data_IF_524443168582
#
_entry.id   IF_524443168582
#
_cell.length_a   1.000
_cell.length_b   1.000
_cell.length_c   1.000
_cell.angle_alpha   90.00
_cell.angle_beta   90.00
_cell.angle_gamma   90.00
#
_symmetry.space_group_name_H-M   'P 1'
#
loop_
_entity.id
_entity.type
_entity.pdbx_description
1 polymer ?
#
# COMPACT_ATOMS: atom_id res chain seq x y z
N UNK A 1 20.30 -12.59 -10.96
CA UNK A 1 19.61 -11.85 -10.97
C UNK A 1 19.55 -11.19 -12.66
N UNK A 2 18.46 -11.81 -13.18
CA UNK A 2 18.44 -10.94 -14.34
C UNK A 2 17.91 -9.68 -14.49
N UNK A 3 17.66 -8.43 -15.35
CA UNK A 3 17.56 -6.98 -15.44
C UNK A 3 15.88 -7.52 -15.23
N UNK A 4 14.94 -6.84 -14.34
CA UNK A 4 13.61 -6.94 -14.77
C UNK A 4 13.11 -4.96 -14.98
N UNK A 5 12.72 -5.70 -16.71
CA UNK A 5 12.18 -4.39 -17.78
C UNK A 5 10.49 -4.17 -17.51
N UNK A 6 10.30 -3.61 -16.96
CA UNK A 6 8.07 -2.87 -17.10
C UNK A 6 8.16 -1.86 -17.97
N UNK A 7 7.56 -2.50 -19.19
CA UNK A 7 7.09 -0.51 -20.24
C UNK A 7 6.34 0.09 -19.17
N UNK A 8 6.17 1.17 -19.71
CA UNK A 8 4.62 2.43 -18.68
C UNK A 8 3.44 1.35 -18.58
N UNK A 9 2.66 1.35 -17.30
CA UNK A 9 1.75 0.30 -16.99
C UNK A 9 2.08 -1.11 -17.03
N UNK A 10 3.11 -1.40 -17.04
CA UNK A 10 3.12 -2.85 -16.97
C UNK A 10 3.62 -3.36 -15.61
N UNK A 11 3.49 -4.46 -15.29
CA UNK A 11 3.72 -5.31 -13.84
C UNK A 11 2.06 -6.36 -13.71
N UNK A 12 2.55 -6.80 -12.45
CA UNK A 12 1.22 -7.54 -12.35
C UNK A 12 0.36 -7.11 -11.54
N UNK A 13 -1.04 -7.06 -11.90
CA UNK A 13 -2.24 -5.92 -11.70
C UNK A 13 -2.73 -7.13 -10.73
N UNK A 14 -3.23 -6.17 -9.40
CA UNK A 14 -4.61 -6.76 -8.49
C UNK A 14 -5.39 -5.53 -8.50
N UNK A 15 -6.72 -6.13 -8.36
CA UNK A 15 -7.66 -5.23 -7.82
C UNK A 15 -7.46 -5.85 -6.30
N UNK A 16 -7.34 -4.47 -5.15
CA UNK A 16 -7.25 -4.30 -3.67
C UNK A 16 -8.24 -3.46 -3.23
N UNK A 17 -9.05 -4.14 -2.18
CA UNK A 17 -10.09 -3.33 -1.63
C UNK A 17 -10.43 -1.70 -2.87
N UNK A 18 -10.81 -1.78 -3.33
CA UNK A 18 -11.10 -0.52 -4.68
C UNK A 18 -10.59 0.49 -5.06
N UNK A 19 -9.07 -0.34 -4.54
CA UNK A 19 -7.63 0.71 -5.44
C UNK A 19 -7.29 -0.52 -6.35
N UNK A 20 -6.33 0.02 -7.46
CA UNK A 20 -5.59 -0.59 -8.17
C UNK A 20 -4.14 -1.14 -8.19
N UNK A 21 -3.57 -2.18 -7.25
CA UNK A 21 -2.32 -2.42 -7.44
C UNK A 21 -1.58 -2.88 -8.05
N UNK A 22 -0.63 -2.25 -8.86
CA UNK A 22 0.53 -2.95 -9.81
C UNK A 22 1.66 -2.89 -9.22
N UNK A 23 2.17 -4.42 -9.00
CA UNK A 23 3.87 -4.93 -8.33
C UNK A 23 5.06 -4.42 -9.35
N UNK A 24 5.33 -4.34 -9.61
CA UNK A 24 6.49 -3.46 -10.53
C UNK A 24 8.03 -4.87 -10.31
N UNK A 25 8.23 -4.81 -8.56
CA UNK A 25 9.04 -6.28 -8.36
C UNK A 25 9.14 -6.59 -6.63
N UNK A 26 8.79 -7.76 -6.84
CA UNK A 26 8.12 -8.50 -5.71
C UNK A 26 9.86 -8.73 -4.64
N UNK A 27 9.28 -9.92 -3.72
CA UNK A 27 10.51 -11.29 -3.26
C UNK A 27 11.39 -11.71 -4.12
N UNK A 28 10.60 -12.11 -5.17
CA UNK A 28 11.69 -13.03 -6.35
C UNK A 28 12.07 -12.64 -6.96
N UNK A 29 11.44 -11.05 -7.46
CA UNK A 29 12.44 -9.91 -7.91
C UNK A 29 14.29 -9.50 -7.42
N UNK A 30 13.73 -8.79 -6.44
CA UNK A 30 14.61 -7.89 -5.39
C UNK A 30 15.30 -9.55 -4.31
N UNK A 31 15.16 -10.20 -4.38
CA UNK A 31 15.70 -11.44 -3.75
C UNK A 31 15.13 -11.05 -2.38
N UNK A 32 14.52 -10.99 -1.49
CA UNK A 32 13.39 -10.62 -0.35
C UNK A 32 13.62 -8.85 -0.02
N UNK A 33 14.55 -8.07 -0.95
CA UNK A 33 14.82 -6.81 -0.22
C UNK A 33 13.72 -5.74 -0.10
N UNK A 34 13.05 -5.76 -1.67
CA UNK A 34 12.29 -4.57 -1.48
C UNK A 34 11.06 -4.89 -2.03
N UNK A 35 9.80 -4.57 -1.95
CA UNK A 35 9.06 -4.92 -2.70
C UNK A 35 8.63 -3.43 -3.55
N UNK A 36 7.89 -3.11 -4.65
CA UNK A 36 7.53 -1.93 -5.12
C UNK A 36 6.11 -1.85 -6.31
N UNK A 37 5.41 -1.17 -5.24
CA UNK A 37 3.78 -1.67 -5.95
C UNK A 37 3.57 0.07 -6.29
N UNK A 38 2.97 -0.01 -7.80
CA UNK A 38 2.36 1.56 -8.32
C UNK A 38 1.14 1.30 -7.61
N UNK A 39 0.51 2.21 -7.00
CA UNK A 39 -0.74 1.54 -5.99
C UNK A 39 -1.44 3.41 -7.16
N UNK A 40 -3.27 2.82 -7.30
CA UNK A 40 -4.17 3.96 -7.83
C UNK A 40 -5.61 3.80 -7.24
N UNK A 41 -5.16 4.94 -6.21
CA UNK A 41 -6.36 4.99 -5.13
C UNK A 41 -7.43 6.42 -5.33
N UNK A 42 -8.40 5.83 -5.61
CA UNK A 42 -9.81 6.62 -6.07
C UNK A 42 -10.12 8.02 -5.12
N UNK A 43 -10.30 8.86 -5.12
CA UNK A 43 -11.12 9.79 -4.63
C UNK A 43 -11.60 9.30 -2.94
N UNK A 44 -11.63 9.94 -1.69
CA UNK A 44 -11.79 9.16 -0.63
C UNK A 44 -11.74 8.23 -0.54
N UNK A 45 -10.48 7.51 -1.26
CA UNK A 45 -10.12 6.02 -0.89
C UNK A 45 -9.14 6.72 0.63
N UNK A 46 -9.36 5.54 1.30
CA UNK A 46 -9.01 5.36 3.18
C UNK A 46 -8.15 3.93 3.63
N UNK A 47 -7.18 3.88 3.83
CA UNK A 47 -6.88 2.25 4.69
C UNK A 47 -7.21 2.32 6.14
N UNK A 48 -7.87 1.20 6.48
CA UNK A 48 -7.68 1.51 8.18
C UNK A 48 -6.39 1.80 8.44
N UNK A 49 -6.60 1.90 9.73
CA UNK A 49 -5.19 2.23 10.80
C UNK A 49 -4.85 0.65 10.93
N UNK A 50 -3.33 0.86 10.74
CA UNK A 50 -2.91 -0.30 10.92
C UNK A 50 -1.33 -0.26 10.64
N UNK A 51 -1.03 -1.19 11.57
CA UNK A 51 0.76 -1.22 11.76
C UNK A 51 1.61 -2.57 10.52
N UNK A 52 2.45 -2.19 10.32
CA UNK A 52 3.52 -2.93 9.62
C UNK A 52 4.46 -3.53 10.78
N UNK A 53 4.60 -5.11 11.05
CA UNK A 53 5.62 -5.42 12.11
C UNK A 53 7.15 -5.65 11.43
N UNK A 54 6.58 -6.22 10.43
CA UNK A 54 8.15 -6.35 9.61
C UNK A 54 8.31 -5.43 8.25
N UNK A 55 8.25 -4.67 7.73
CA UNK A 55 8.87 -3.84 6.91
C UNK A 55 8.29 -2.29 7.58
N UNK A 56 9.34 -1.64 6.79
CA UNK A 56 9.09 -0.14 6.70
C UNK A 56 8.51 -0.29 5.55
N UNK A 57 7.40 1.14 5.38
CA UNK A 57 6.85 1.27 4.26
C UNK A 57 7.38 2.85 3.43
N UNK A 58 7.41 3.50 2.49
CA UNK A 58 7.52 4.46 1.61
C UNK A 58 6.35 4.88 1.20
N UNK A 59 6.01 5.78 0.65
CA UNK A 59 5.47 6.46 -0.41
C UNK A 59 6.26 7.78 -1.37
N UNK A 60 6.02 7.29 -3.16
CA UNK A 60 6.36 8.58 -3.82
C UNK A 60 5.54 9.08 -4.82
N UNK A 61 4.91 10.32 -4.51
CA UNK A 61 3.79 10.44 -5.32
C UNK A 61 4.21 10.76 -6.57
N UNK A 62 3.52 10.21 -7.31
CA UNK A 62 3.53 10.33 -8.97
C UNK A 62 2.68 11.43 -9.63
N UNK A 63 0.79 11.17 -8.92
CA UNK A 63 0.13 12.43 -9.56
C UNK A 63 -1.04 12.48 -8.00
N UNK A 64 -2.11 13.36 -8.12
CA UNK A 64 -3.09 13.66 -6.76
C UNK A 64 -1.88 14.33 -5.82
N UNK A 65 -2.65 13.62 -4.67
CA UNK A 65 -1.75 13.96 -3.54
C UNK A 65 -2.61 12.96 -2.20
N UNK A 66 -1.49 12.60 -1.21
CA UNK A 66 -1.62 11.64 0.13
C UNK A 66 -1.36 12.40 0.88
N UNK A 67 -2.86 12.24 2.12
CA UNK A 67 -2.85 12.75 3.19
C UNK A 67 -2.08 11.10 4.08
N UNK A 68 -0.90 11.44 5.17
CA UNK A 68 -0.78 10.35 6.11
C UNK A 68 -1.10 10.73 7.32
N UNK A 69 -1.39 9.98 8.34
CA UNK A 69 -1.76 10.26 9.89
C UNK A 69 -0.43 8.87 9.88
N UNK A 70 0.21 9.46 11.08
CA UNK A 70 0.80 8.66 12.03
C UNK A 70 1.06 8.80 13.28
N UNK A 71 0.74 7.97 14.38
CA UNK A 71 0.49 8.37 15.42
C UNK A 71 -0.04 9.75 16.05
N UNK A 72 -0.13 11.16 16.30
CA UNK A 72 -0.71 11.82 16.36
C UNK A 72 -0.21 13.13 15.29
N UNK A 73 0.68 12.80 14.32
CA UNK A 73 1.17 13.73 13.48
C UNK A 73 0.22 13.65 12.24
N UNK A 74 0.19 14.44 11.17
CA UNK A 74 -0.18 13.84 9.73
C UNK A 74 0.85 15.02 9.01
N UNK A 75 0.88 14.20 7.55
CA UNK A 75 1.86 14.91 6.66
C UNK A 75 0.85 14.95 5.22
N UNK A 76 1.35 16.04 4.52
CA UNK A 76 0.55 15.70 3.00
C UNK A 76 1.88 15.64 2.23
N UNK A 77 1.55 14.96 0.60
CA UNK A 77 2.44 15.09 -0.06
C UNK A 77 1.87 14.93 -1.56
N UNK A 78 2.03 16.43 -2.32
CA UNK A 78 1.89 15.81 -3.70
C UNK A 78 2.85 15.30 -4.58
N UNK A 79 2.64 15.47 -6.22
CA UNK A 79 3.73 14.86 -6.91
C UNK A 79 5.13 15.57 -6.68
N UNK A 80 6.18 14.11 -6.70
CA UNK A 80 7.48 14.44 -5.97
C UNK A 80 7.82 14.40 -4.53
N UNK A 81 6.64 14.35 -4.23
CA UNK A 81 6.99 14.18 -2.42
C UNK A 81 7.07 12.77 -1.88
N UNK A 82 7.78 12.71 -0.33
CA UNK A 82 8.21 11.50 -0.14
C UNK A 82 8.11 11.58 1.48
N UNK A 83 6.98 10.13 1.20
CA UNK A 83 6.96 9.97 2.94
C UNK A 83 7.50 8.72 3.34
N UNK A 84 8.23 8.70 4.61
CA UNK A 84 8.61 7.65 5.02
C UNK A 84 8.06 6.81 6.40
N UNK A 85 7.61 5.64 6.50
CA UNK A 85 6.90 5.34 7.74
C UNK A 85 7.58 3.82 8.05
N UNK A 86 8.21 4.23 9.21
CA UNK A 86 9.13 3.52 10.30
C UNK A 86 8.12 2.21 10.70
N UNK A 87 8.43 0.91 10.60
CA UNK A 87 7.89 -0.45 11.06
C UNK A 87 7.49 -0.20 12.68
N UNK A 88 6.16 -0.49 12.95
CA UNK A 88 5.86 -0.39 14.40
C UNK A 88 4.90 0.74 14.77
N UNK A 89 5.03 1.64 13.51
CA UNK A 89 4.71 2.75 13.83
C UNK A 89 3.02 3.01 13.27
N UNK A 90 1.55 3.10 14.18
CA UNK A 90 0.32 3.08 13.67
C UNK A 90 0.18 4.38 12.58
N UNK A 91 -0.15 3.47 11.23
CA UNK A 91 -0.59 4.90 10.33
C UNK A 91 -1.68 4.53 10.02
N UNK A 92 -2.23 5.79 8.83
CA UNK A 92 -3.34 5.45 8.12
C UNK A 92 -2.67 6.04 6.70
N UNK A 93 -3.54 6.22 5.53
CA UNK A 93 -3.15 7.28 4.18
C UNK A 93 -4.87 7.45 3.67
N UNK A 94 -4.58 8.52 3.40
CA UNK A 94 -5.98 8.99 2.73
C UNK A 94 -5.95 9.57 1.01
N UNK A 95 -7.13 9.41 0.53
CA UNK A 95 -6.90 10.28 -0.64
C UNK A 95 -8.13 11.68 -0.71
N UNK A 96 -7.39 12.80 0.05
CA UNK A 96 -8.84 13.61 0.15
C UNK A 96 -9.37 14.35 -0.96
N UNK A 97 -8.00 14.65 -2.16
CA UNK A 97 -8.43 14.94 -3.36
C UNK A 97 -9.75 14.43 -3.86
N UNK A 98 -9.85 15.68 -4.96
CA UNK A 98 -11.20 15.37 -6.31
C UNK A 98 -10.50 14.49 -7.37
N UNK A 99 -9.20 14.05 -7.21
CA UNK A 99 -8.77 13.24 -8.68
C UNK A 99 -8.27 11.87 -8.00
N UNK A 100 -7.57 10.98 -8.84
CA UNK A 100 -7.05 9.79 -8.55
C UNK A 100 -5.24 9.76 -7.84
N UNK A 101 -4.92 9.56 -6.72
CA UNK A 101 -3.92 9.52 -6.36
C UNK A 101 -3.03 8.57 -6.82
N UNK A 102 -2.06 8.36 -7.23
CA UNK A 102 -0.92 7.54 -7.85
C UNK A 102 0.46 7.82 -7.52
N UNK A 103 0.67 6.39 -6.63
CA UNK A 103 2.17 6.41 -5.88
C UNK A 103 2.89 5.49 -5.79
N UNK A 104 4.17 5.26 -6.32
CA UNK A 104 5.15 4.06 -5.75
C UNK A 104 5.03 4.11 -4.20
N UNK A 105 4.74 2.82 -3.62
CA UNK A 105 4.50 1.91 -2.16
C UNK A 105 5.83 1.16 -2.39
N UNK A 106 6.45 1.72 -1.20
CA UNK A 106 8.02 0.99 -1.22
C UNK A 106 7.90 0.06 -0.03
N UNK A 107 7.78 -1.11 0.34
CA UNK A 107 8.33 -1.53 1.48
C UNK A 107 8.88 -2.44 1.38
N UNK A 108 10.02 -2.43 2.76
CA UNK A 108 11.42 -3.39 2.88
C UNK A 108 11.55 -3.82 4.30
N UNK A 109 11.95 -5.22 4.72
CA UNK A 109 12.16 -6.02 3.57
C UNK A 109 10.72 -6.59 2.84
N UNK A 110 11.05 -7.35 1.32
CA UNK A 110 9.71 -7.41 0.46
C UNK A 110 8.38 -8.08 1.30
N UNK A 111 7.59 -8.42 0.88
CA UNK A 111 6.56 -9.48 1.12
C UNK A 111 4.81 -8.69 0.46
N UNK A 112 4.80 -7.30 1.21
CA UNK A 112 3.44 -6.94 0.36
C UNK A 112 2.80 -7.15 -0.79
N UNK A 113 2.99 -7.78 -1.58
CA UNK A 113 2.95 -7.65 -2.83
C UNK A 113 2.12 -9.67 -2.92
N UNK A 114 2.14 -10.14 -1.16
CA UNK A 114 1.66 -11.44 -1.12
C UNK A 114 0.51 -11.26 -0.71
N UNK A 115 0.76 -10.50 0.08
CA UNK A 115 -0.66 -9.92 0.74
C UNK A 115 -1.73 -9.33 0.26
N UNK A 116 -1.23 -8.21 -0.55
CA UNK A 116 -2.27 -8.00 -2.47
C UNK A 116 -2.73 -8.82 -2.97
N UNK A 117 -2.01 -10.48 -3.14
CA UNK A 117 -2.50 -11.18 -4.17
C UNK A 117 -3.14 -11.75 -3.29
N UNK A 118 -3.29 -12.51 -2.17
CA UNK A 118 -4.17 -13.01 -1.11
C UNK A 118 -5.37 -12.35 -0.98
N UNK A 119 -5.09 -11.49 -0.45
CA UNK A 119 -6.59 -10.12 -0.64
C UNK A 119 -7.34 -9.98 -1.87
N UNK A 120 -6.44 -9.63 -3.06
CA UNK A 120 -7.21 -9.70 -4.71
C UNK A 120 -8.00 -10.84 -5.01
N UNK A 121 -7.57 -11.75 -4.57
CA UNK A 121 -8.49 -13.42 -4.73
C UNK A 121 -9.87 -13.73 -3.80
N UNK A 122 -10.04 -12.87 -3.19
CA UNK A 122 -11.22 -12.79 -2.27
C UNK A 122 -12.42 -12.41 -3.13
N UNK A 123 -13.47 -12.93 -2.83
CA UNK A 123 -14.90 -12.24 -3.61
C UNK A 123 -15.27 -10.96 -4.11
N UNK A 124 -15.84 -10.81 -4.71
CA UNK A 124 -16.02 -9.24 -4.96
C UNK A 124 -17.13 -8.73 -3.73
N UNK A 125 -17.00 -7.86 -3.45
CA UNK A 125 -18.35 -7.24 -2.23
C UNK A 125 -17.53 -6.41 -1.45
N UNK A 126 -18.16 -5.90 -0.45
CA UNK A 126 -17.91 -5.20 0.99
C UNK A 126 -16.96 -6.22 1.28
N UNK A 127 -15.74 -5.27 1.76
CA UNK A 127 -14.50 -6.27 2.56
C UNK A 127 -15.11 -6.96 3.66
N UNK A 128 -15.01 -8.12 4.10
CA UNK A 128 -15.07 -8.63 5.62
C UNK A 128 -14.22 -8.63 6.05
N UNK A 129 -14.17 -7.42 7.12
CA UNK A 129 -13.15 -7.01 7.94
C UNK A 129 -12.18 -7.87 9.20
N UNK A 130 -12.73 -8.85 9.38
CA UNK A 130 -12.23 -9.67 10.10
C UNK A 130 -11.31 -10.83 9.56
N UNK A 131 -11.93 -11.28 8.23
CA UNK A 131 -11.07 -11.95 7.11
C UNK A 131 -9.97 -10.79 6.65
N UNK A 132 -10.03 -9.77 6.76
CA UNK A 132 -8.89 -9.09 6.15
C UNK A 132 -7.81 -8.84 7.38
N UNK A 133 -8.32 -8.68 8.67
CA UNK A 133 -7.73 -8.85 9.49
C UNK A 133 -6.80 -10.04 9.99
N UNK A 134 -7.38 -11.38 9.70
CA UNK A 134 -6.38 -12.33 9.97
C UNK A 134 -5.52 -12.78 8.66
N UNK A 135 -5.87 -12.73 7.20
CA UNK A 135 -5.24 -12.43 6.31
C UNK A 135 -3.80 -11.45 7.02
N UNK A 136 -4.23 -10.09 6.81
CA UNK A 136 -3.35 -9.14 7.51
C UNK A 136 -2.38 -9.41 8.46
N UNK A 137 -3.00 -10.14 9.39
CA UNK A 137 -1.72 -10.81 10.21
C UNK A 137 -0.88 -12.12 10.15
N UNK A 138 -1.43 -12.62 9.08
CA UNK A 138 -0.72 -13.95 8.73
C UNK A 138 0.61 -13.22 7.50
N UNK A 139 0.55 -12.21 7.24
CA UNK A 139 1.66 -11.11 6.50
C UNK A 139 2.03 -9.97 7.33
N UNK A 140 2.07 -10.23 8.51
CA UNK A 140 2.29 -9.01 9.32
C UNK A 140 2.10 -7.83 9.61
N UNK A 141 0.92 -7.85 8.88
CA UNK A 141 0.02 -6.08 9.16
C UNK A 141 -1.09 -6.48 10.73
N UNK A 142 -1.31 -5.23 11.33
CA UNK A 142 -2.29 -5.67 12.39
C UNK A 142 -3.49 -4.43 12.14
N UNK A 143 -4.24 -4.59 11.85
CA UNK A 143 -5.48 -3.54 11.66
C UNK A 143 -6.04 -2.86 13.18
N UNK A 144 -5.77 -2.26 13.22
CA UNK A 144 -6.26 -1.06 14.59
C UNK A 144 -7.44 -0.31 14.73
N UNK A 145 -8.08 -0.03 13.48
CA UNK A 145 -9.15 0.03 13.66
C UNK A 145 -9.93 0.94 11.99
N UNK A 146 -10.73 1.77 11.97
CA UNK A 146 -11.22 2.50 11.08
C UNK A 146 -10.16 3.33 10.50
N UNK A 147 -10.61 3.69 9.19
CA UNK A 147 -9.78 4.57 8.30
C UNK A 147 -10.22 6.28 9.47
N UNK A 148 -9.01 7.11 9.34
CA UNK A 148 -9.12 8.40 10.10
C UNK A 148 -10.33 9.50 9.42
N UNK A 149 -11.09 9.92 10.31
CA UNK A 149 -12.11 10.85 10.17
C UNK A 149 -11.44 11.86 9.19
#
# INVERSE_FOLDING_TARGET
>A
MTVLFHPPGAGTRYPFLGTTMTVKAGERDTGAALSVIESECPPGFATPRHVHHHDDEAFYVLSGAVQVHCEDEAWEAGPGGFILLPRGRPHAFVNRGDEALRMLQLTWPAGFEHFTAEVSALPAGPPDFALLAEIGARHGYEILGPPPA
#
